data_IF_710056664854
#
_entry.id   IF_710056664854
#
_cell.length_a   1.000
_cell.length_b   1.000
_cell.length_c   1.000
_cell.angle_alpha   90.00
_cell.angle_beta   90.00
_cell.angle_gamma   90.00
#
_symmetry.space_group_name_H-M   'P 1'
#
loop_
_entity.id
_entity.type
_entity.pdbx_description
1 polymer ?
#
# COMPACT_ATOMS: atom_id res chain seq x y z
N UNK A 1 9.08 14.10 -6.87
CA UNK A 1 8.63 12.96 -5.43
C UNK A 1 10.06 12.28 -5.32
N UNK A 2 11.21 12.55 -4.68
CA UNK A 2 12.56 12.09 -4.72
C UNK A 2 12.10 10.83 -3.48
N UNK A 3 13.04 9.59 -3.04
CA UNK A 3 13.34 8.77 -2.37
C UNK A 3 13.27 9.13 -0.82
N UNK A 4 13.92 10.03 -0.45
CA UNK A 4 13.54 11.11 0.91
C UNK A 4 12.22 11.22 1.75
N UNK A 5 11.29 11.81 0.44
CA UNK A 5 9.79 12.48 0.28
C UNK A 5 8.69 11.36 0.57
N UNK A 6 9.35 9.78 -0.34
CA UNK A 6 8.53 8.84 -0.57
C UNK A 6 8.63 8.08 0.88
N UNK A 7 9.81 7.88 1.41
CA UNK A 7 10.09 7.20 2.87
C UNK A 7 9.40 7.87 3.85
N UNK A 8 9.35 9.26 4.06
CA UNK A 8 9.06 10.22 4.81
C UNK A 8 7.17 10.28 5.19
N UNK A 9 6.78 9.66 3.55
CA UNK A 9 5.32 9.99 3.27
C UNK A 9 5.00 8.80 3.44
N UNK A 10 5.67 7.72 3.43
CA UNK A 10 5.26 6.47 4.00
C UNK A 10 5.34 5.66 5.37
N UNK A 11 5.99 6.69 5.98
CA UNK A 11 6.43 6.09 7.32
C UNK A 11 5.29 6.68 7.91
N UNK A 12 4.73 8.01 7.32
CA UNK A 12 3.71 9.48 8.15
C UNK A 12 2.28 7.93 8.09
N UNK A 13 2.01 7.59 7.03
CA UNK A 13 0.93 6.70 6.23
C UNK A 13 0.79 5.70 7.19
N UNK A 14 2.17 5.10 7.35
CA UNK A 14 1.88 4.02 8.40
C UNK A 14 1.58 3.71 9.59
N UNK A 15 2.10 5.19 10.29
CA UNK A 15 1.91 5.14 11.98
C UNK A 15 0.72 5.23 12.49
N UNK A 16 -0.11 5.86 11.25
CA UNK A 16 -1.33 6.21 11.50
C UNK A 16 -3.10 5.12 10.66
N UNK A 17 -3.56 4.96 11.59
CA UNK A 17 -4.78 4.08 10.89
C UNK A 17 -5.07 3.71 9.39
N UNK A 18 -5.14 2.98 8.73
CA UNK A 18 -5.30 3.21 7.09
C UNK A 18 -7.01 3.72 6.42
N UNK A 19 -8.06 3.58 8.04
CA UNK A 19 -9.37 3.82 7.49
C UNK A 19 -9.57 5.35 7.91
N UNK A 20 -8.21 6.20 8.73
CA UNK A 20 -8.64 7.46 8.74
C UNK A 20 -7.68 8.04 7.89
N UNK A 21 -6.93 7.81 6.61
CA UNK A 21 -5.97 8.33 5.63
C UNK A 21 -6.93 9.38 5.34
N UNK A 22 -6.42 10.19 4.85
CA UNK A 22 -7.05 11.19 3.63
C UNK A 22 -6.64 10.66 2.32
N UNK A 23 -7.29 10.85 1.44
CA UNK A 23 -6.53 10.39 -0.36
C UNK A 23 -5.24 11.54 -0.32
N UNK A 24 -4.98 12.43 0.11
CA UNK A 24 -3.93 13.28 0.32
C UNK A 24 -2.92 12.93 0.54
N UNK A 25 -3.09 11.97 1.62
CA UNK A 25 -1.69 11.31 2.08
C UNK A 25 -1.24 10.23 1.91
N UNK A 26 -2.27 9.36 1.39
CA UNK A 26 -2.42 8.03 0.43
C UNK A 26 -1.80 8.17 -1.06
N UNK A 27 -2.11 9.52 -1.70
CA UNK A 27 -1.86 9.78 -3.26
C UNK A 27 -0.51 9.56 -3.75
N UNK A 28 0.46 10.03 -2.82
CA UNK A 28 1.91 10.52 -2.97
C UNK A 28 3.05 8.94 -3.30
N UNK A 29 2.22 8.37 -1.96
CA UNK A 29 2.84 6.91 -1.84
C UNK A 29 2.20 5.79 -3.04
N UNK A 30 0.87 5.78 -3.09
CA UNK A 30 0.23 5.15 -4.21
C UNK A 30 1.02 5.47 -5.32
N UNK A 31 0.95 6.53 -5.78
CA UNK A 31 1.47 6.83 -7.10
C UNK A 31 3.35 6.65 -7.35
N UNK A 32 4.09 6.84 -5.93
CA UNK A 32 5.34 6.12 -6.31
C UNK A 32 5.49 4.95 -6.70
N UNK A 33 4.37 3.88 -5.71
CA UNK A 33 4.26 2.50 -5.40
C UNK A 33 3.71 2.25 -7.53
N UNK A 34 2.83 3.31 -7.83
CA UNK A 34 2.45 2.78 -9.50
C UNK A 34 3.42 3.24 -10.16
N UNK A 35 4.01 4.12 -10.37
CA UNK A 35 4.56 5.00 -11.55
C UNK A 35 5.77 5.19 -11.21
N UNK A 36 6.73 5.06 -10.55
CA UNK A 36 7.90 5.46 -10.21
C UNK A 36 8.89 4.43 -9.89
N UNK A 37 10.05 4.58 -9.58
CA UNK A 37 11.25 3.67 -9.18
C UNK A 37 11.43 3.00 -7.84
N UNK A 38 10.69 4.22 -7.03
CA UNK A 38 10.98 4.53 -5.90
C UNK A 38 10.34 3.10 -5.24
N UNK A 39 11.00 2.59 -3.95
CA UNK A 39 10.84 1.26 -2.99
C UNK A 39 11.14 1.99 -2.03
N UNK A 40 10.40 1.12 -1.02
CA UNK A 40 10.62 1.04 0.22
C UNK A 40 11.48 0.69 0.66
N UNK A 41 12.53 1.50 1.26
CA UNK A 41 14.30 0.98 2.22
C UNK A 41 13.49 0.71 3.61
N UNK A 42 12.61 0.79 4.48
CA UNK A 42 12.13 1.35 6.04
C UNK A 42 12.04 -0.31 6.36
N UNK A 43 11.94 -1.21 5.93
CA UNK A 43 11.10 -2.39 6.30
C UNK A 43 12.17 -2.98 7.29
N UNK A 44 13.22 -2.56 7.27
CA UNK A 44 13.96 -3.18 8.82
C UNK A 44 13.60 -2.71 10.41
N UNK A 45 13.13 -1.27 10.10
CA UNK A 45 12.66 -0.25 11.07
C UNK A 45 11.11 -0.50 11.77
N UNK A 46 10.17 -0.97 11.12
CA UNK A 46 8.84 -1.26 11.10
C UNK A 46 8.34 -1.67 12.07
N UNK A 47 7.24 -1.72 13.14
CA UNK A 47 7.22 -2.60 14.31
C UNK A 47 5.96 -3.38 13.11
N UNK A 48 5.49 -4.66 14.07
CA UNK A 48 4.80 -5.37 13.13
C UNK A 48 3.54 -5.25 12.54
N UNK A 49 2.76 -4.26 13.54
CA UNK A 49 1.45 -3.80 12.72
C UNK A 49 1.97 -2.67 11.21
N UNK A 50 2.97 -1.92 11.62
CA UNK A 50 3.34 -1.11 10.33
C UNK A 50 3.95 -1.82 8.87
N UNK A 51 4.49 -2.82 9.44
CA UNK A 51 4.96 -4.21 8.58
C UNK A 51 3.60 -4.99 7.57
N UNK A 52 2.62 -5.12 8.68
CA UNK A 52 1.25 -5.66 8.11
C UNK A 52 0.54 -4.68 7.11
N UNK A 53 0.44 -2.93 7.46
CA UNK A 53 0.43 -2.09 6.52
C UNK A 53 0.72 -1.89 5.46
N UNK A 54 2.09 -2.25 5.34
CA UNK A 54 2.90 -1.67 4.11
C UNK A 54 2.85 -3.11 3.30
N UNK A 55 2.87 -4.23 3.70
CA UNK A 55 2.22 -5.52 2.87
C UNK A 55 0.98 -5.38 2.32
N UNK A 56 -0.12 -4.95 3.12
CA UNK A 56 -1.38 -4.65 2.59
C UNK A 56 -1.14 -3.95 1.17
N UNK A 57 -0.65 -2.91 1.69
CA UNK A 57 -0.64 -1.37 0.43
C UNK A 57 0.18 -1.83 -0.68
N UNK A 58 1.15 -3.02 -0.76
CA UNK A 58 2.13 -3.04 -1.61
C UNK A 58 1.39 -4.29 -2.50
N UNK A 59 0.69 -5.24 -1.92
CA UNK A 59 -0.10 -6.57 -2.42
C UNK A 59 -1.63 -5.70 -3.01
N UNK A 60 -2.01 -4.25 -2.82
CA UNK A 60 -2.90 -3.39 -3.11
C UNK A 60 -2.72 -2.79 -4.44
N UNK A 61 -1.49 -2.38 -4.71
CA UNK A 61 -1.14 -1.48 -5.57
C UNK A 61 -0.67 -2.24 -6.80
N UNK A 62 0.00 -3.57 -6.66
CA UNK A 62 0.79 -4.18 -7.31
C UNK A 62 -0.40 -4.93 -8.51
N UNK A 63 -1.92 -4.96 -7.90
CA UNK A 63 -3.12 -5.39 -8.44
C UNK A 63 -3.57 -3.91 -9.45
N UNK A 64 -2.96 -3.11 -9.51
CA UNK A 64 -3.31 -2.24 -10.50
C UNK A 64 -2.47 -2.23 -11.94
N UNK A 65 -3.54 -2.57 -13.16
CA UNK A 65 -3.27 -3.28 -14.08
C UNK A 65 -2.35 -1.94 -14.88
N UNK A 66 -2.59 -0.16 -14.48
CA UNK A 66 -1.33 0.52 -14.99
C UNK A 66 -0.25 0.37 -14.85
N UNK A 67 0.37 -0.35 -13.75
CA UNK A 67 1.68 -0.19 -13.49
C UNK A 67 2.38 -1.52 -14.84
N UNK A 68 3.33 -1.68 -14.86
CA UNK A 68 4.72 -2.05 -15.81
C UNK A 68 4.29 -3.80 -15.12
N UNK A 69 4.75 -5.07 -16.15
CA UNK A 69 4.71 -5.99 -15.29
C UNK A 69 6.37 -6.18 -14.56
N UNK A 70 7.26 -5.60 -14.89
CA UNK A 70 8.42 -5.76 -14.06
C UNK A 70 7.82 -4.56 -12.25
N UNK A 71 6.96 -3.80 -12.61
CA UNK A 71 7.00 -2.92 -11.41
C UNK A 71 6.17 -3.72 -10.44
N UNK A 72 5.22 -4.53 -10.78
CA UNK A 72 4.78 -5.41 -9.85
C UNK A 72 4.91 -6.66 -9.64
N UNK A 73 6.12 -6.66 -9.94
CA UNK A 73 7.13 -8.46 -9.54
C UNK A 73 7.78 -7.20 -8.29
N UNK A 74 8.53 -6.77 -8.42
CA UNK A 74 9.42 -5.81 -7.79
C UNK A 74 8.35 -5.54 -6.18
N UNK A 75 7.44 -4.77 -6.58
CA UNK A 75 6.55 -4.63 -5.49
C UNK A 75 6.15 -6.23 -4.83
N UNK A 76 5.45 -7.14 -5.37
CA UNK A 76 5.49 -8.72 -5.17
C UNK A 76 6.81 -8.97 -4.35
N UNK A 77 8.06 -8.98 -4.89
CA UNK A 77 9.48 -9.64 -3.75
C UNK A 77 9.55 -8.34 -2.92
N UNK A 78 8.87 -7.07 -2.67
CA UNK A 78 8.78 -6.25 -1.73
C UNK A 78 7.70 -7.21 -0.48
N UNK A 79 6.69 -7.46 -0.85
CA UNK A 79 5.80 -7.84 0.18
C UNK A 79 6.21 -8.96 0.77
N UNK A 80 6.95 -9.74 -0.14
CA UNK A 80 7.43 -11.37 0.18
C UNK A 80 8.71 -10.67 1.51
N UNK A 81 9.63 -10.24 1.29
CA UNK A 81 10.44 -10.20 1.67
C UNK A 81 9.72 -9.85 3.28
N UNK A 82 9.17 -8.96 3.66
CA UNK A 82 8.25 -8.31 4.78
C UNK A 82 8.27 -9.41 5.56
N UNK A 83 8.15 -10.86 4.89
CA UNK A 83 7.71 -11.93 6.20
C UNK A 83 6.61 -11.68 6.88
N UNK A 84 5.52 -11.16 6.31
CA UNK A 84 3.89 -11.37 7.08
C UNK A 84 3.51 -12.78 6.50
N UNK A 85 2.84 -13.44 7.70
CA UNK A 85 2.33 -14.14 8.45
C UNK A 85 1.05 -14.27 8.02
N UNK A 86 0.21 -14.41 6.76
CA UNK A 86 -1.10 -14.75 7.16
C UNK A 86 -1.46 -15.36 8.42
N UNK A 87 -2.70 -14.68 9.08
CA UNK A 87 -3.47 -14.97 10.19
C UNK A 87 -4.22 -16.12 9.58
N UNK A 88 -4.72 -16.82 10.48
CA UNK A 88 -6.14 -17.63 9.86
C UNK A 88 -7.25 -17.00 10.23
N UNK A 89 -7.91 -16.88 9.33
CA UNK A 89 -9.33 -16.28 9.26
C UNK A 89 -10.43 -16.27 10.25
N UNK A 90 -10.07 -15.75 11.19
CA UNK A 90 -10.87 -15.08 12.07
C UNK A 90 -12.29 -14.47 11.46
N UNK A 91 -13.74 -15.34 11.52
CA UNK A 91 -14.10 -14.22 10.78
C UNK A 91 -15.25 -13.59 11.33
N UNK A 92 -14.50 -12.55 12.08
CA UNK A 92 -15.26 -11.16 12.56
C UNK A 92 -16.22 -10.62 10.97
N UNK A 93 -17.79 -11.36 10.55
CA UNK A 93 -18.23 -10.80 9.66
C UNK A 93 -18.97 -9.31 9.40
N UNK A 94 -18.50 -8.57 10.54
CA UNK A 94 -19.37 -7.62 10.98
C UNK A 94 -18.82 -6.56 10.63
N UNK A 95 -17.54 -6.50 10.22
CA UNK A 95 -16.85 -5.22 9.15
C UNK A 95 -16.42 -5.52 7.43
N UNK A 96 -16.93 -5.11 6.93
CA UNK A 96 -16.45 -4.88 5.81
C UNK A 96 -14.86 -4.50 5.15
N UNK A 97 -13.84 -5.26 5.91
CA UNK A 97 -12.55 -4.90 5.46
C UNK A 97 -12.25 -5.60 4.09
N UNK A 98 -11.24 -5.16 3.78
CA UNK A 98 -10.53 -5.73 2.35
C UNK A 98 -9.61 -7.23 2.66
N UNK A 99 -10.41 -8.30 2.17
CA UNK A 99 -9.97 -9.41 2.09
C UNK A 99 -8.54 -9.59 2.57
N UNK A 100 -7.60 -8.42 1.41
CA UNK A 100 -5.83 -8.68 1.85
C UNK A 100 -5.69 -7.77 3.00
N UNK A 101 -6.40 -6.92 3.39
CA UNK A 101 -6.24 -6.57 5.11
C UNK A 101 -6.41 -7.37 5.83
N UNK A 102 -7.87 -8.08 5.84
CA UNK A 102 -8.15 -9.58 7.02
C UNK A 102 -6.86 -10.39 6.85
N UNK A 103 -6.65 -11.18 5.92
CA UNK A 103 -5.85 -12.15 5.38
C UNK A 103 -4.42 -11.72 6.31
N UNK A 104 -3.74 -11.06 6.34
CA UNK A 104 -2.82 -9.82 7.46
C UNK A 104 -3.37 -9.84 9.02
N UNK A 105 -4.35 -9.90 9.32
CA UNK A 105 -4.95 -9.77 10.21
C UNK A 105 -4.58 -8.04 10.68
N UNK A 106 -5.45 -7.45 9.73
CA UNK A 106 -5.68 -5.88 9.59
C UNK A 106 -7.51 -5.60 9.79
N UNK A 107 -7.77 -5.17 10.87
CA UNK A 107 -9.07 -4.84 10.81
C UNK A 107 -9.74 -3.16 10.00
N UNK A 108 -8.33 -2.82 9.34
CA UNK A 108 -8.03 -1.45 8.41
C UNK A 108 -7.48 -1.77 7.00
N UNK A 109 -8.34 -0.74 6.61
CA UNK A 109 -7.75 -0.74 4.82
C UNK A 109 -8.14 0.73 4.15
N UNK A 110 -8.38 0.74 2.92
CA UNK A 110 -8.78 1.98 2.29
C UNK A 110 -10.14 2.19 1.44
N UNK A 111 -10.94 1.35 1.37
CA UNK A 111 -12.12 0.79 0.97
C UNK A 111 -12.95 2.26 0.90
N UNK A 112 -12.84 3.37 2.29
CA UNK A 112 -13.28 4.58 2.11
C UNK A 112 -13.35 5.06 1.03
N UNK A 113 -11.51 5.15 0.56
CA UNK A 113 -10.78 6.21 -0.20
C UNK A 113 -10.92 5.10 -1.80
N UNK A 114 -11.50 3.74 -1.54
CA UNK A 114 -11.91 3.53 -3.22
C UNK A 114 -12.27 4.42 -4.44
N UNK A 115 -12.93 5.15 -4.49
CA UNK A 115 -13.84 5.89 -5.77
C UNK A 115 -12.52 7.01 -6.21
N UNK A 116 -11.72 7.08 -5.40
CA UNK A 116 -10.51 8.30 -5.60
C UNK A 116 -9.47 7.12 -5.76
N UNK A 117 -9.04 6.46 -5.19
CA UNK A 117 -7.71 5.31 -5.77
C UNK A 117 -8.13 4.89 -6.78
N UNK A 118 -9.25 5.02 -7.42
CA UNK A 118 -9.50 4.13 -8.61
C UNK A 118 -9.15 5.56 -9.74
N UNK A 119 -9.55 6.61 -9.11
CA UNK A 119 -8.46 7.45 -10.51
C UNK A 119 -7.28 7.67 -11.14
N UNK A 120 -6.66 6.65 -9.95
CA UNK A 120 -4.94 6.58 -9.91
C UNK A 120 -4.72 5.79 -10.88
N UNK A 121 -6.02 4.75 -11.40
CA UNK A 121 -5.76 3.36 -12.43
C UNK A 121 -5.30 3.91 -13.71
N UNK A 122 -4.55 5.16 -14.60
CA UNK A 122 -4.15 5.20 -15.52
C UNK A 122 -3.02 4.88 -16.01
N UNK A 123 -2.93 4.50 -17.46
CA UNK A 123 -2.24 4.40 -18.39
C UNK A 123 -1.33 5.37 -18.87
N UNK A 124 -1.36 6.37 -18.66
CA UNK A 124 -1.13 7.57 -19.26
C UNK A 124 -0.99 8.14 -17.85
N UNK A 125 0.11 8.08 -17.44
CA UNK A 125 0.17 9.20 -15.80
C UNK A 125 1.38 9.91 -16.02
N UNK A 126 0.92 11.13 -16.27
CA UNK A 126 1.91 11.85 -16.84
C UNK A 126 2.16 12.49 -15.52
N UNK A 127 3.56 12.43 -15.00
CA UNK A 127 4.27 13.35 -13.87
C UNK A 127 4.43 14.48 -14.62
N UNK A 128 3.71 15.50 -14.39
CA UNK A 128 4.05 16.74 -15.01
C UNK A 128 5.44 17.24 -13.80
N UNK A 129 6.50 16.88 -15.20
CA UNK A 129 8.04 17.45 -14.12
C UNK A 129 8.29 18.99 -13.99
#
# INVERSE_FOLDING_TARGET
>A
MNQLEFEHALKALLKQPLNSATFEQVKPVAEALLYSELLPAVSSSLNPLEKRRLFFLLEKFRRYSCSSVSRRQQLKALSQALNVVPLPSTHDTRRLVDPLAKRVGLNEDLNHLKPQLLTLQTRHYSLYS
#
